data_IF_548844386237
#
_entry.id   IF_548844386237
#
_cell.length_a   1.000
_cell.length_b   1.000
_cell.length_c   1.000
_cell.angle_alpha   90.00
_cell.angle_beta   90.00
_cell.angle_gamma   90.00
#
_symmetry.space_group_name_H-M   'P 1'
#
loop_
_entity.id
_entity.type
_entity.pdbx_description
1 polymer ?
#
# COMPACT_ATOMS: atom_id res chain seq x y z
N UNK A 1 41.77 -9.54 42.12
CA UNK A 1 41.22 -10.89 41.95
C UNK A 1 40.17 -10.91 41.82
N UNK A 2 38.84 -11.28 41.51
CA UNK A 2 38.52 -12.41 40.49
C UNK A 2 37.81 -11.74 39.03
N UNK A 3 39.07 -11.96 37.91
CA UNK A 3 38.15 -11.60 36.82
C UNK A 3 37.86 -13.22 36.38
N UNK A 4 36.68 -13.92 35.83
CA UNK A 4 36.74 -14.38 34.95
C UNK A 4 34.97 -14.90 34.59
N UNK A 5 34.52 -14.58 33.17
CA UNK A 5 33.26 -15.57 32.78
C UNK A 5 32.23 -15.57 33.24
N UNK A 6 30.92 -14.92 32.54
CA UNK A 6 30.12 -15.49 30.95
C UNK A 6 29.77 -14.26 30.61
N UNK A 7 30.49 -13.98 29.27
CA UNK A 7 29.66 -14.04 28.38
C UNK A 7 29.45 -14.72 27.74
N UNK A 8 27.53 -15.19 27.94
CA UNK A 8 27.15 -16.03 26.62
C UNK A 8 25.39 -15.34 26.99
N UNK A 9 24.55 -15.33 26.17
CA UNK A 9 23.16 -15.59 25.94
C UNK A 9 21.92 -14.84 26.46
N UNK A 10 21.26 -13.61 25.96
CA UNK A 10 21.33 -13.52 24.44
C UNK A 10 21.08 -12.57 24.00
N UNK A 11 21.73 -12.07 22.83
CA UNK A 11 21.21 -10.93 22.10
C UNK A 11 19.94 -11.51 21.56
N UNK A 12 18.86 -11.77 22.09
CA UNK A 12 17.57 -11.62 21.59
C UNK A 12 17.40 -10.92 20.42
N UNK A 13 17.84 -11.06 19.37
CA UNK A 13 17.90 -9.94 17.92
C UNK A 13 16.02 -10.49 17.66
N UNK A 14 15.38 -9.25 18.79
CA UNK A 14 13.95 -8.87 18.55
C UNK A 14 14.17 -8.29 17.01
N UNK A 15 13.84 -9.42 15.85
CA UNK A 15 13.36 -9.02 14.69
C UNK A 15 12.28 -8.51 14.57
N UNK A 16 11.53 -7.03 14.93
CA UNK A 16 10.31 -6.26 14.70
C UNK A 16 10.05 -6.70 12.86
N UNK A 17 10.06 -7.94 12.53
CA UNK A 17 9.43 -7.68 11.68
C UNK A 17 7.81 -6.83 11.83
N UNK A 18 8.19 -5.76 11.22
CA UNK A 18 7.23 -4.59 11.43
C UNK A 18 5.79 -5.36 10.23
N UNK A 19 5.12 -5.91 11.12
CA UNK A 19 3.74 -6.28 10.67
C UNK A 19 2.89 -5.76 10.02
N UNK A 20 2.95 -5.37 8.49
CA UNK A 20 1.49 -4.78 8.22
C UNK A 20 0.52 -4.67 8.52
N UNK A 21 -0.23 -3.94 9.09
CA UNK A 21 -1.49 -3.66 9.42
C UNK A 21 -2.97 -4.35 8.56
N UNK A 22 -3.50 -5.11 8.77
CA UNK A 22 -4.35 -5.80 8.07
C UNK A 22 -5.42 -4.89 7.73
N UNK A 23 -6.29 -4.84 6.75
CA UNK A 23 -7.16 -3.92 6.61
C UNK A 23 -8.56 -4.51 6.24
N UNK A 24 -9.03 -4.17 7.20
CA UNK A 24 -10.47 -4.89 7.26
C UNK A 24 -11.75 -4.07 6.17
N UNK A 25 -12.38 -4.71 5.86
CA UNK A 25 -13.26 -4.84 4.28
C UNK A 25 -14.20 -3.97 4.73
N UNK A 26 -14.49 -3.53 5.77
CA UNK A 26 -15.34 -2.23 6.10
C UNK A 26 -14.79 -1.03 6.45
N UNK A 27 -13.43 -0.96 6.38
CA UNK A 27 -12.65 -0.23 6.91
C UNK A 27 -12.33 0.37 5.07
N UNK A 28 -12.32 -0.34 4.55
CA UNK A 28 -11.91 -0.41 2.54
C UNK A 28 -13.31 0.32 2.45
N UNK A 29 -14.36 -0.13 2.42
CA UNK A 29 -15.70 0.62 1.73
C UNK A 29 -15.54 1.85 2.54
N UNK A 30 -15.61 2.37 3.93
CA UNK A 30 -15.27 3.71 4.08
C UNK A 30 -14.66 4.65 3.62
N UNK A 31 -13.50 3.87 3.33
CA UNK A 31 -12.32 5.06 2.53
C UNK A 31 -13.03 4.64 0.88
N UNK A 32 -13.27 3.99 0.81
CA UNK A 32 -13.59 3.92 -1.33
C UNK A 32 -15.04 4.79 -0.85
N UNK A 33 -15.85 4.90 -0.22
CA UNK A 33 -16.96 5.57 0.38
C UNK A 33 -16.86 7.50 0.29
N UNK A 34 -15.38 7.99 1.10
CA UNK A 34 -14.63 9.12 1.32
C UNK A 34 -14.09 9.55 -0.28
N UNK A 35 -14.76 10.16 -0.89
CA UNK A 35 -14.40 11.20 -1.58
C UNK A 35 -13.09 11.93 -1.63
N UNK A 36 -13.16 12.72 -0.74
CA UNK A 36 -12.30 13.69 -0.36
C UNK A 36 -10.60 12.93 0.04
N UNK A 37 -10.88 11.92 1.04
CA UNK A 37 -9.68 10.92 0.49
C UNK A 37 -9.18 10.47 -0.54
N UNK A 38 -9.73 9.82 -1.38
CA UNK A 38 -9.59 8.93 -3.08
C UNK A 38 -9.29 10.15 -3.63
N UNK A 39 -10.27 11.18 -3.52
CA UNK A 39 -9.05 12.51 -4.26
C UNK A 39 -7.81 12.77 -3.97
N UNK A 40 -7.41 13.11 -2.69
CA UNK A 40 -6.15 13.19 -2.18
C UNK A 40 -5.15 11.86 -2.62
N UNK A 41 -5.53 10.81 -2.55
CA UNK A 41 -4.75 9.40 -3.04
C UNK A 41 -4.67 8.95 -4.25
N UNK A 42 -5.32 9.66 -5.09
CA UNK A 42 -5.26 9.63 -6.67
C UNK A 42 -4.80 10.74 -6.63
N UNK A 43 -4.85 12.13 -6.74
CA UNK A 43 -3.69 13.07 -6.51
C UNK A 43 -2.32 13.21 -6.48
N UNK A 44 -1.75 12.08 -5.27
CA UNK A 44 -0.52 11.84 -5.09
C UNK A 44 -0.33 10.74 -6.17
N UNK A 45 -1.02 9.43 -6.20
CA UNK A 45 -0.22 8.79 -7.30
C UNK A 45 0.06 9.37 -8.41
N UNK A 46 -0.56 10.30 -8.67
CA UNK A 46 -0.51 11.45 -9.93
C UNK A 46 0.60 12.30 -9.94
N UNK A 47 1.51 12.42 -8.70
CA UNK A 47 1.81 13.70 -8.29
C UNK A 47 1.54 15.31 -8.59
N UNK A 48 0.60 15.29 -8.76
CA UNK A 48 -0.62 16.45 -8.40
C UNK A 48 -0.87 16.93 -7.04
N UNK A 49 -0.27 16.41 -6.14
CA UNK A 49 -0.72 17.02 -4.84
C UNK A 49 0.10 16.03 -3.66
N UNK A 50 0.09 16.50 -2.40
CA UNK A 50 1.02 15.60 -1.44
C UNK A 50 0.38 14.39 -1.38
N UNK A 51 1.45 13.55 -0.88
CA UNK A 51 1.27 11.91 -0.68
C UNK A 51 1.15 12.47 1.16
N UNK A 52 0.09 11.13 2.06
CA UNK A 52 0.11 10.66 3.07
C UNK A 52 1.27 9.67 3.27
N UNK A 53 1.51 8.69 4.23
CA UNK A 53 2.17 7.29 4.37
C UNK A 53 1.55 6.37 3.34
N UNK A 54 -0.32 6.05 3.24
CA UNK A 54 -0.54 5.46 2.05
C UNK A 54 -0.39 5.66 0.91
N UNK A 55 -0.48 6.90 0.35
CA UNK A 55 -0.54 7.20 -0.49
C UNK A 55 0.60 7.12 -1.32
N UNK A 56 1.88 7.52 -0.21
CA UNK A 56 3.73 6.96 -0.73
C UNK A 56 3.36 5.31 -1.00
N UNK A 57 3.17 4.57 -0.11
CA UNK A 57 2.55 3.51 -0.43
C UNK A 57 1.93 3.07 -1.26
N UNK A 58 0.79 3.50 -1.71
CA UNK A 58 0.12 3.11 -3.01
C UNK A 58 0.73 3.35 -4.20
N UNK A 59 1.36 4.42 -4.48
CA UNK A 59 2.05 4.82 -5.01
C UNK A 59 3.17 4.12 -5.95
N UNK A 60 3.96 2.91 -4.71
CA UNK A 60 5.12 2.68 -5.07
C UNK A 60 4.68 1.15 -5.55
N UNK A 61 3.81 1.00 -5.30
CA UNK A 61 2.87 -0.38 -5.45
C UNK A 61 2.19 -0.31 -6.99
N UNK A 62 1.85 0.69 -7.48
CA UNK A 62 0.86 0.60 -8.50
C UNK A 62 1.36 0.39 -9.84
N UNK A 63 2.56 0.62 -10.05
CA UNK A 63 2.97 -0.32 -11.30
C UNK A 63 2.86 -1.93 -10.92
N UNK A 64 3.43 -2.65 -10.24
CA UNK A 64 3.26 -3.89 -10.35
C UNK A 64 2.07 -4.07 -9.79
N UNK A 65 1.14 -3.72 -9.48
CA UNK A 65 -0.74 -4.06 -9.68
C UNK A 65 -0.85 -3.79 -10.76
N UNK A 66 -0.57 -2.45 -11.50
CA UNK A 66 -1.26 -2.41 -12.78
C UNK A 66 -0.68 -3.58 -14.04
N UNK A 67 0.23 -4.29 -14.11
CA UNK A 67 0.96 -5.19 -14.33
C UNK A 67 0.40 -6.51 -14.17
N UNK A 68 -0.32 -7.07 -12.93
CA UNK A 68 -1.07 -7.83 -12.55
C UNK A 68 0.00 -8.57 -11.39
N UNK A 69 0.97 -8.03 -11.43
CA UNK A 69 1.63 -8.27 -10.18
C UNK A 69 2.14 -8.31 -8.94
N UNK A 70 1.68 -8.68 -7.84
CA UNK A 70 2.09 -9.01 -6.10
C UNK A 70 2.43 -10.10 -5.95
N UNK A 71 3.76 -10.13 -5.86
CA UNK A 71 3.77 -11.47 -4.84
C UNK A 71 4.18 -11.20 -3.39
N UNK A 72 3.68 -9.90 -2.84
CA UNK A 72 3.49 -9.86 -1.61
C UNK A 72 2.33 -9.88 -1.34
N UNK A 73 1.32 -9.71 -1.77
CA UNK A 73 0.10 -9.86 -1.29
C UNK A 73 -0.60 -10.98 -0.72
N UNK A 74 -1.96 -11.29 -0.08
CA UNK A 74 -2.45 -11.82 0.16
C UNK A 74 -3.39 -12.05 -0.07
N UNK A 75 -4.36 -13.37 -0.45
CA UNK A 75 -5.63 -14.05 -1.28
C UNK A 75 -6.54 -12.34 -0.89
N UNK A 76 -6.41 -12.08 0.19
CA UNK A 76 -7.68 -10.98 0.66
C UNK A 76 -7.02 -9.24 0.24
N UNK A 77 -5.74 -8.77 0.25
CA UNK A 77 -5.30 -8.08 -0.42
C UNK A 77 -5.40 -7.95 -1.69
N UNK A 78 -5.34 -9.14 -2.75
CA UNK A 78 -5.81 -9.09 -4.25
C UNK A 78 -7.41 -8.45 -4.40
N UNK A 79 -8.25 -9.09 -3.48
CA UNK A 79 -9.73 -8.43 -3.80
C UNK A 79 -9.76 -7.47 -3.63
N UNK A 80 -8.62 -6.82 -2.35
CA UNK A 80 -8.96 -5.26 -2.05
C UNK A 80 -8.63 -4.56 -2.96
N UNK A 81 -7.18 -5.52 -3.93
CA UNK A 81 -7.25 -4.20 -4.81
C UNK A 81 -7.53 -4.12 -6.12
N UNK A 82 -8.51 -5.51 -6.33
CA UNK A 82 -9.35 -5.32 -7.35
C UNK A 82 -10.60 -4.50 -7.45
N UNK A 83 -11.04 -5.06 -5.81
CA UNK A 83 -12.30 -3.79 -5.83
C UNK A 83 -11.67 -2.29 -5.64
N UNK A 84 -10.93 -1.59 -5.48
CA UNK A 84 -10.06 -0.68 -5.72
C UNK A 84 -10.04 -0.02 -6.80
N UNK A 85 -9.71 -0.94 -7.94
CA UNK A 85 -9.35 -1.00 -9.23
C UNK A 85 -10.41 -0.44 -9.95
N UNK A 86 -11.12 -1.48 -9.34
CA UNK A 86 -13.03 -1.37 -10.31
C UNK A 86 -13.89 -0.37 -9.88
N UNK A 87 -13.29 0.78 -8.31
CA UNK A 87 -14.13 1.72 -7.74
C UNK A 87 -13.74 2.81 -8.36
N UNK A 88 -12.18 3.06 -8.55
CA UNK A 88 -11.53 3.86 -9.29
C UNK A 88 -11.87 4.25 -10.60
N UNK A 89 -11.97 2.78 -11.81
CA UNK A 89 -12.02 2.64 -12.80
C UNK A 89 -13.67 3.49 -13.16
N UNK A 90 -14.39 2.78 -12.53
CA UNK A 90 -16.23 3.73 -12.34
C UNK A 90 -16.75 5.11 -12.07
N UNK A 91 -15.46 5.57 -11.45
CA UNK A 91 -16.22 6.26 -10.52
C UNK A 91 -15.06 8.08 -10.40
N UNK A 92 -13.98 7.41 -11.50
CA UNK A 92 -12.75 8.28 -11.64
C UNK A 92 -12.00 8.32 -12.53
N UNK A 93 -13.15 8.02 -14.16
CA UNK A 93 -12.44 7.41 -15.22
C UNK A 93 -11.06 8.32 -15.69
N UNK A 94 -11.83 9.71 -15.33
CA UNK A 94 -10.07 11.10 -15.85
C UNK A 94 -8.81 10.40 -15.43
N UNK A 95 -9.36 10.47 -13.83
CA UNK A 95 -7.46 10.03 -12.85
C UNK A 95 -7.06 8.28 -13.32
N UNK A 96 -7.98 7.66 -13.27
CA UNK A 96 -7.94 6.32 -14.03
C UNK A 96 -7.01 6.07 -15.45
N UNK A 97 -7.52 7.11 -16.40
CA UNK A 97 -6.53 7.53 -17.57
C UNK A 97 -5.36 7.66 -17.61
N UNK A 98 -5.23 8.75 -16.65
CA UNK A 98 -4.02 9.39 -16.33
C UNK A 98 -3.23 8.54 -15.49
N UNK A 99 -3.49 7.78 -14.57
CA UNK A 99 -2.83 6.37 -14.17
C UNK A 99 -2.58 5.37 -15.15
N UNK A 100 -3.57 4.95 -15.32
CA UNK A 100 -2.65 4.16 -16.82
C UNK A 100 -1.95 4.64 -17.93
N UNK A 101 -1.52 5.82 -18.21
CA UNK A 101 -0.62 6.59 -18.79
C UNK A 101 0.84 6.85 -18.73
N UNK A 102 0.08 7.17 -16.81
CA UNK A 102 1.38 7.05 -15.72
C UNK A 102 2.55 6.10 -15.63
N UNK A 103 1.64 5.04 -15.54
CA UNK A 103 1.99 3.85 -14.83
C UNK A 103 1.86 1.89 -15.86
N UNK A 104 1.23 2.18 -16.85
CA UNK A 104 1.00 0.89 -17.61
C UNK A 104 2.01 0.62 -18.80
N UNK A 105 2.55 2.03 -19.26
CA UNK A 105 3.74 2.22 -20.40
C UNK A 105 4.53 1.75 -19.91
N UNK A 106 5.31 1.52 -18.69
CA UNK A 106 6.21 1.40 -17.94
C UNK A 106 6.47 0.24 -17.81
#
# INVERSE_FOLDING_TARGET
MRIALICLVCLVGVSWAAEKPAVSDEALEAALKDRRYLTRQLKCALGEGPCDPIGRRLKTYAPLVLRGNCPKCSPQEVRQIQQVLSHIQRNYPKEWAKILRQYAGQ
#
